data_IF_513981746748
#
_entry.id   IF_513981746748
#
_cell.length_a   1.000
_cell.length_b   1.000
_cell.length_c   1.000
_cell.angle_alpha   90.00
_cell.angle_beta   90.00
_cell.angle_gamma   90.00
#
_symmetry.space_group_name_H-M   'P 1'
#
loop_
_entity.id
_entity.type
_entity.pdbx_description
1 polymer ?
#
# COMPACT_ATOMS: atom_id res chain seq x y z
N UNK A 1 -15.70 -34.62 -1.56
CA UNK A 1 -16.54 -34.00 0.38
C UNK A 1 -14.82 -33.21 -0.30
N UNK A 2 -14.84 -31.39 -0.61
CA UNK A 2 -13.92 -30.41 -0.88
C UNK A 2 -13.88 -29.50 0.27
N UNK A 3 -13.03 -29.35 1.02
CA UNK A 3 -13.23 -28.59 2.07
C UNK A 3 -12.44 -27.62 1.70
N UNK A 4 -12.32 -25.88 1.66
CA UNK A 4 -11.05 -24.96 1.24
C UNK A 4 -10.24 -25.11 2.21
N UNK A 5 -9.14 -25.01 2.14
CA UNK A 5 -8.05 -24.95 3.01
C UNK A 5 -8.38 -23.30 3.45
N UNK A 6 -8.63 -22.74 4.73
CA UNK A 6 -8.78 -21.73 5.47
C UNK A 6 -7.35 -21.55 5.34
N UNK A 7 -6.99 -20.15 4.63
CA UNK A 7 -5.53 -19.76 5.10
C UNK A 7 -6.13 -18.94 6.38
N UNK A 8 -5.40 -19.38 7.68
CA UNK A 8 -5.28 -19.14 8.68
C UNK A 8 -4.50 -17.66 8.75
N UNK A 9 -4.97 -16.45 8.84
CA UNK A 9 -3.87 -15.28 9.21
C UNK A 9 -3.27 -15.50 10.30
N UNK A 10 -2.11 -15.91 10.50
CA UNK A 10 -1.26 -16.36 12.08
C UNK A 10 -1.50 -14.49 12.99
N UNK A 11 -2.30 -15.11 13.82
CA UNK A 11 -2.35 -13.87 14.96
C UNK A 11 -1.02 -13.50 15.03
N UNK A 12 -0.58 -12.00 14.62
CA UNK A 12 0.91 -11.53 14.85
C UNK A 12 0.99 -11.07 16.27
N UNK A 13 1.98 -11.88 17.38
CA UNK A 13 2.07 -11.39 18.34
C UNK A 13 2.61 -9.99 18.46
N UNK A 14 2.34 -9.45 19.31
CA UNK A 14 2.57 -7.91 19.91
C UNK A 14 4.07 -7.10 19.97
N UNK A 15 3.97 -6.62 19.11
CA UNK A 15 5.75 -6.34 18.96
C UNK A 15 5.74 -4.71 19.10
N UNK A 16 6.75 -4.09 19.58
CA UNK A 16 6.39 -2.77 19.93
C UNK A 16 6.87 -2.05 19.14
N UNK A 17 5.95 -0.82 18.30
CA UNK A 17 5.62 0.01 17.51
C UNK A 17 7.19 0.52 16.55
N UNK A 18 8.29 0.41 17.39
CA UNK A 18 9.34 1.22 16.56
C UNK A 18 10.22 -0.08 16.38
N UNK A 19 10.17 -1.03 17.10
CA UNK A 19 11.04 -2.63 16.71
C UNK A 19 10.13 -2.77 15.38
N UNK A 20 8.97 -2.65 14.86
CA UNK A 20 8.57 -2.83 13.93
C UNK A 20 8.85 -2.31 12.73
N UNK A 21 8.75 -0.91 12.86
CA UNK A 21 9.47 -0.30 11.58
C UNK A 21 10.87 -0.17 11.43
N UNK A 22 11.32 -0.54 12.24
CA UNK A 22 12.88 -0.66 11.94
C UNK A 22 13.12 -1.70 10.97
N UNK A 23 12.75 -2.79 11.77
CA UNK A 23 12.43 -4.72 11.45
C UNK A 23 12.05 -4.59 9.99
N UNK A 24 10.77 -3.87 9.71
CA UNK A 24 10.13 -3.33 8.24
C UNK A 24 11.30 -2.88 7.40
N UNK A 25 11.85 -1.88 7.50
CA UNK A 25 13.16 -0.73 6.86
C UNK A 25 14.02 -1.63 6.25
N UNK A 26 14.38 -2.51 7.37
CA UNK A 26 15.85 -3.61 7.30
C UNK A 26 15.31 -4.30 6.27
N UNK A 27 14.02 -5.08 6.23
CA UNK A 27 13.73 -6.11 4.55
C UNK A 27 13.37 -5.29 3.49
N UNK A 28 13.01 -3.98 3.86
CA UNK A 28 12.43 -2.96 2.68
C UNK A 28 14.17 -3.09 1.88
N UNK A 29 14.94 -2.51 2.50
CA UNK A 29 16.45 -2.44 2.02
C UNK A 29 16.99 -3.84 1.36
N UNK A 30 16.87 -4.31 2.37
CA UNK A 30 17.52 -5.86 1.60
C UNK A 30 16.82 -6.00 0.31
N UNK A 31 15.81 -5.97 0.57
CA UNK A 31 14.86 -6.23 -1.09
C UNK A 31 15.61 -5.27 -2.03
N UNK A 32 15.83 -4.26 -1.99
CA UNK A 32 16.42 -2.72 -2.47
C UNK A 32 17.77 -3.42 -2.94
N UNK A 33 18.61 -4.03 -2.47
CA UNK A 33 19.90 -4.63 -2.53
C UNK A 33 19.93 -5.97 -3.31
N UNK A 34 18.74 -6.60 -3.42
CA UNK A 34 18.83 -8.20 -3.90
C UNK A 34 18.95 -7.95 -5.87
N UNK A 35 19.04 -6.73 -6.30
CA UNK A 35 19.17 -6.59 -7.70
C UNK A 35 20.07 -7.06 -8.52
N UNK A 36 21.25 -6.92 -7.74
CA UNK A 36 22.47 -7.66 -8.62
C UNK A 36 22.69 -9.31 -8.99
N UNK A 37 21.86 -9.69 -7.77
CA UNK A 37 22.53 -11.40 -8.58
C UNK A 37 21.01 -12.30 -7.46
N UNK A 38 20.14 -12.02 -8.61
CA UNK A 38 18.71 -12.58 -8.13
C UNK A 38 18.86 -13.96 -7.99
N UNK A 39 18.73 -14.26 -6.05
CA UNK A 39 17.76 -15.69 -5.58
C UNK A 39 16.59 -15.08 -6.04
N UNK A 40 15.85 -15.54 -7.30
CA UNK A 40 14.50 -15.06 -7.12
C UNK A 40 13.79 -15.92 -5.85
N UNK A 41 13.89 -17.11 -5.70
CA UNK A 41 13.23 -17.41 -4.20
C UNK A 41 13.06 -17.09 -2.97
N UNK A 42 14.59 -15.89 -2.94
CA UNK A 42 15.11 -15.44 -1.53
C UNK A 42 13.78 -14.43 -1.83
N UNK A 43 14.46 -13.81 -2.98
CA UNK A 43 13.41 -12.50 -3.26
C UNK A 43 12.15 -11.93 -3.25
N UNK A 44 11.30 -13.33 -3.41
CA UNK A 44 10.20 -13.30 -3.99
C UNK A 44 9.27 -13.98 -1.82
N UNK A 45 10.30 -14.73 -1.05
CA UNK A 45 10.25 -14.74 0.58
C UNK A 45 10.40 -13.61 1.16
N UNK A 46 11.31 -12.83 0.93
CA UNK A 46 11.39 -11.50 1.40
C UNK A 46 10.59 -10.12 0.85
N UNK A 47 10.32 -10.42 -0.34
CA UNK A 47 9.06 -9.78 -0.65
C UNK A 47 7.73 -9.88 0.54
N UNK A 48 7.37 -11.16 0.50
CA UNK A 48 6.35 -12.03 1.30
C UNK A 48 6.31 -11.47 2.72
N UNK A 49 7.61 -11.33 3.20
CA UNK A 49 7.83 -11.09 4.84
C UNK A 49 7.39 -9.14 4.57
N UNK A 50 8.00 -8.67 3.65
CA UNK A 50 7.95 -7.17 3.79
C UNK A 50 6.35 -6.72 3.74
N UNK A 51 5.63 -7.42 2.89
CA UNK A 51 3.76 -7.06 2.91
C UNK A 51 3.11 -8.23 3.91
N UNK A 52 3.98 -8.97 4.76
CA UNK A 52 3.35 -9.30 6.16
C UNK A 52 3.43 -7.99 7.08
N UNK A 53 4.46 -7.80 7.36
CA UNK A 53 5.17 -6.87 8.43
C UNK A 53 4.25 -5.41 8.39
N UNK A 54 4.23 -4.90 6.76
CA UNK A 54 2.98 -4.08 6.31
C UNK A 54 2.07 -4.20 7.11
N UNK A 55 1.20 -5.03 6.67
CA UNK A 55 -0.38 -5.76 7.47
C UNK A 55 -0.64 -5.13 8.82
N UNK A 56 0.58 -5.84 9.53
CA UNK A 56 0.67 -5.79 10.89
C UNK A 56 1.01 -4.43 11.74
N UNK A 57 1.76 -3.05 10.45
CA UNK A 57 1.41 -1.80 11.29
C UNK A 57 0.35 -0.84 11.61
N UNK A 58 0.58 -0.87 13.21
CA UNK A 58 -0.05 0.76 13.38
C UNK A 58 -0.75 1.53 12.40
N UNK A 59 -1.39 2.36 12.19
CA UNK A 59 -1.74 3.40 11.30
C UNK A 59 -1.01 4.07 10.96
N UNK A 60 -0.68 4.95 12.14
CA UNK A 60 0.40 6.19 11.96
C UNK A 60 2.12 5.94 12.07
N UNK A 61 2.11 4.40 12.61
CA UNK A 61 3.36 4.10 12.21
C UNK A 61 3.75 3.38 10.73
N UNK A 62 2.37 2.93 9.74
CA UNK A 62 2.12 2.62 8.99
C UNK A 62 2.91 4.03 8.04
N UNK A 63 2.20 4.87 8.10
CA UNK A 63 2.29 6.08 6.96
C UNK A 63 3.62 6.65 7.31
N UNK A 64 3.93 7.13 8.45
CA UNK A 64 5.47 7.41 8.66
C UNK A 64 6.37 6.29 8.00
N UNK A 65 6.28 5.24 7.83
CA UNK A 65 7.15 4.07 7.64
C UNK A 65 7.33 3.74 5.76
N UNK A 66 5.84 4.35 5.27
CA UNK A 66 5.86 4.36 3.72
C UNK A 66 6.31 5.37 3.36
N UNK A 67 6.09 6.55 3.94
CA UNK A 67 6.54 8.13 3.63
C UNK A 67 8.13 7.81 3.58
N UNK A 68 9.25 7.06 4.23
CA UNK A 68 10.21 6.42 4.17
C UNK A 68 10.59 5.97 2.86
N UNK A 69 9.60 4.41 3.49
CA UNK A 69 10.24 3.71 1.90
C UNK A 69 9.46 4.24 0.39
N UNK A 70 9.14 5.28 0.56
CA UNK A 70 9.07 5.98 -0.48
C UNK A 70 10.10 7.06 -1.19
N UNK A 71 10.30 7.31 0.05
CA UNK A 71 11.79 8.47 -0.41
C UNK A 71 13.09 7.47 -0.68
N UNK A 72 13.13 6.07 -0.07
CA UNK A 72 14.28 5.61 -0.53
C UNK A 72 14.21 4.74 -1.31
N UNK A 73 13.04 4.37 -2.45
CA UNK A 73 12.65 3.74 -3.32
C UNK A 73 10.92 3.38 -3.50
N UNK A 74 10.49 4.42 -4.65
CA UNK A 74 8.99 4.88 -4.68
C UNK A 74 8.59 3.43 -5.68
N UNK A 75 9.39 3.32 -6.28
CA UNK A 75 8.39 1.45 -7.05
C UNK A 75 8.67 0.65 -6.42
N UNK A 76 9.79 -0.04 -5.77
CA UNK A 76 9.26 -0.83 -4.61
C UNK A 76 8.49 -0.95 -3.51
N UNK A 77 8.10 0.36 -2.86
CA UNK A 77 7.11 0.64 -2.07
C UNK A 77 5.77 0.66 -2.32
N UNK A 78 5.43 1.22 -4.14
CA UNK A 78 4.59 0.75 -4.81
C UNK A 78 3.64 -0.50 -4.81
N UNK A 79 4.76 -1.63 -5.55
CA UNK A 79 4.81 -2.96 -5.11
C UNK A 79 4.13 -3.22 -4.16
N UNK A 80 5.37 -3.11 -2.65
CA UNK A 80 4.44 -2.82 -1.53
C UNK A 80 2.99 -3.11 -1.11
N UNK A 81 2.31 -1.83 -0.93
CA UNK A 81 1.11 -1.10 -1.41
C UNK A 81 0.88 -2.31 -1.82
N UNK A 82 0.18 -2.73 -3.18
CA UNK A 82 -0.59 -2.79 -4.01
C UNK A 82 -0.94 -4.25 -3.58
N UNK A 83 0.24 -5.41 -2.82
CA UNK A 83 -0.12 -6.52 -2.33
C UNK A 83 -0.38 -6.45 -1.19
N UNK A 84 -0.18 -5.37 -0.43
CA UNK A 84 -0.90 -5.30 1.20
C UNK A 84 -1.81 -5.69 1.10
N UNK A 85 -2.97 -4.70 0.63
CA UNK A 85 -4.16 -5.25 0.13
C UNK A 85 -5.00 -4.37 1.47
N UNK A 86 -4.59 -3.99 2.62
CA UNK A 86 -5.69 -3.48 3.78
C UNK A 86 -5.58 -2.19 3.45
N UNK A 87 -6.86 -1.38 4.08
CA UNK A 87 -7.98 -0.18 4.38
C UNK A 87 -6.36 0.90 4.05
N UNK A 88 -5.63 0.75 4.97
CA UNK A 88 -4.86 1.55 5.34
C UNK A 88 -3.36 1.76 4.45
N UNK A 89 -3.40 0.97 3.92
CA UNK A 89 -1.93 0.22 2.91
C UNK A 89 -2.65 1.14 1.82
N UNK A 90 -3.87 1.06 1.64
CA UNK A 90 -4.75 1.63 0.04
C UNK A 90 -4.64 3.01 0.77
N UNK A 91 -5.26 3.42 1.93
CA UNK A 91 -4.75 5.02 2.32
C UNK A 91 -3.35 5.76 2.11
N UNK A 92 -2.33 5.09 2.36
CA UNK A 92 -1.06 5.27 2.01
C UNK A 92 -0.93 5.74 0.78
N UNK A 93 -1.10 4.59 -0.28
CA UNK A 93 -0.97 5.26 -1.29
C UNK A 93 -1.90 6.26 -1.73
N UNK A 94 -2.77 6.78 -1.16
CA UNK A 94 -3.25 8.03 -1.54
C UNK A 94 -2.34 9.53 -1.16
N UNK A 95 -1.67 9.15 0.33
CA UNK A 95 -0.30 9.77 1.24
C UNK A 95 0.83 9.95 -0.26
N UNK A 96 0.84 8.82 -1.56
CA UNK A 96 2.29 9.03 -2.29
C UNK A 96 1.61 9.36 -3.12
N UNK A 97 0.37 9.59 -3.93
CA UNK A 97 -0.36 10.78 -4.97
C UNK A 97 -0.12 11.91 -4.47
N UNK A 98 -0.56 12.53 -3.22
CA UNK A 98 -0.62 13.68 -2.79
C UNK A 98 0.86 14.55 -3.57
N UNK A 99 1.78 13.70 -3.56
CA UNK A 99 3.36 14.22 -4.05
C UNK A 99 3.69 14.47 -5.37
N UNK A 100 2.49 13.73 -5.93
CA UNK A 100 2.72 13.97 -7.41
C UNK A 100 2.41 15.13 -8.33
N UNK A 101 3.09 15.51 -9.32
CA UNK A 101 1.92 16.57 -9.94
C UNK A 101 0.85 16.59 -10.11
N UNK A 102 -0.17 17.67 -10.04
CA UNK A 102 -1.50 17.52 -9.29
C UNK A 102 -1.85 17.53 -11.31
N UNK A 103 -1.39 17.91 -12.11
CA UNK A 103 -1.28 17.24 -13.43
C UNK A 103 -0.80 16.00 -14.31
N UNK A 104 -0.14 15.13 -13.57
CA UNK A 104 0.24 13.41 -13.71
C UNK A 104 -0.97 12.94 -13.71
N UNK A 105 -1.01 11.77 -15.10
CA UNK A 105 -1.82 11.13 -15.29
C UNK A 105 -1.53 9.93 -14.63
N UNK A 106 -0.55 9.70 -13.85
CA UNK A 106 -0.42 8.58 -13.20
C UNK A 106 -1.43 8.91 -11.62
N UNK A 107 -1.77 9.73 -11.21
CA UNK A 107 -2.36 9.94 -10.07
C UNK A 107 -4.14 9.83 -11.26
N UNK A 108 -4.76 10.31 -11.82
CA UNK A 108 -5.86 9.92 -12.40
C UNK A 108 -5.89 8.30 -12.75
N UNK A 109 -4.75 7.46 -12.94
CA UNK A 109 -4.90 6.06 -13.39
C UNK A 109 -5.14 5.79 -11.89
N UNK A 110 -4.17 5.94 -10.81
CA UNK A 110 -4.41 5.19 -9.81
C UNK A 110 -5.73 5.27 -8.79
N UNK A 111 -5.94 6.71 -8.60
CA UNK A 111 -7.11 6.64 -8.12
C UNK A 111 -8.50 6.12 -9.34
N UNK A 112 -8.27 6.03 -10.07
CA UNK A 112 -9.55 5.35 -10.77
C UNK A 112 -9.49 3.91 -11.16
N UNK A 113 -8.35 3.69 -10.61
CA UNK A 113 -8.10 1.78 -10.39
C UNK A 113 -8.29 1.63 -8.37
N UNK A 114 -8.02 2.54 -7.84
CA UNK A 114 -8.58 2.36 -6.61
C UNK A 114 -9.98 2.68 -6.22
N UNK A 115 -10.48 3.45 -7.20
CA UNK A 115 -12.50 3.59 -7.01
C UNK A 115 -12.74 2.27 -7.96
N UNK A 116 -12.39 1.04 -8.12
CA UNK A 116 -12.75 0.00 -9.16
C UNK A 116 -13.03 -1.50 -7.72
N UNK A 117 -11.96 -0.91 -6.78
CA UNK A 117 -12.41 -1.83 -5.19
C UNK A 117 -13.72 -2.30 -5.20
N UNK A 118 -14.22 -3.77 -4.96
CA UNK A 118 -15.37 -4.11 -4.76
C UNK A 118 -16.40 -3.87 -3.59
N UNK A 119 -14.99 -3.28 -3.13
CA UNK A 119 -15.34 -3.48 -1.19
C UNK A 119 -14.71 -2.04 -0.50
N UNK A 120 -15.66 -0.90 -1.28
CA UNK A 120 -14.82 0.30 -0.69
C UNK A 120 -14.98 0.77 1.04
N UNK A 121 -14.01 0.92 1.79
CA UNK A 121 -13.74 1.46 3.43
C UNK A 121 -14.07 2.95 2.93
N UNK A 122 -14.34 3.26 4.47
CA UNK A 122 -14.70 4.70 4.78
C UNK A 122 -13.15 5.59 4.44
N UNK A 123 -12.17 4.92 4.68
CA UNK A 123 -10.98 5.80 4.58
C UNK A 123 -10.81 6.06 2.80
N UNK A 124 -11.03 4.89 1.68
CA UNK A 124 -10.92 5.08 0.43
C UNK A 124 -11.90 6.02 -0.21
N UNK A 125 -13.22 6.23 0.55
CA UNK A 125 -13.66 7.23 0.27
C UNK A 125 -13.64 8.61 0.41
N UNK A 126 -12.55 8.92 2.01
CA UNK A 126 -11.94 9.99 2.26
C UNK A 126 -10.66 10.66 1.65
N UNK A 127 -9.89 9.45 1.23
CA UNK A 127 -8.98 9.55 0.54
C UNK A 127 -9.10 10.03 -1.29
N UNK A 128 -10.24 9.41 -1.66
CA UNK A 128 -10.77 9.93 -3.52
C UNK A 128 -11.16 11.79 -2.91
N UNK A 129 -12.02 11.88 -1.65
CA UNK A 129 -12.83 12.89 -2.02
C UNK A 129 -12.29 14.02 -1.49
N UNK A 130 -10.84 13.89 -1.22
CA UNK A 130 -9.65 14.41 -0.51
C UNK A 130 -8.65 14.88 -1.89
N UNK A 131 -8.54 14.12 -2.59
CA UNK A 131 -8.28 14.74 -4.27
C UNK A 131 -9.15 15.04 -5.14
N UNK A 132 -10.40 14.75 -5.23
CA UNK A 132 -11.35 15.40 -5.97
C UNK A 132 -11.51 16.90 -5.17
N UNK A 133 -11.31 17.15 -4.05
CA UNK A 133 -11.31 18.35 -4.14
C UNK A 133 -10.44 19.24 -4.33
N UNK A 134 -8.98 18.94 -5.20
CA UNK A 134 -7.80 19.38 -5.65
C UNK A 134 -7.94 18.95 -7.07
N UNK A 135 -8.04 18.19 -7.62
CA UNK A 135 -8.12 17.59 -9.36
C UNK A 135 -9.60 17.31 -9.47
N UNK A 136 -10.59 17.52 -10.21
CA UNK A 136 -11.87 17.13 -10.59
C UNK A 136 -11.80 16.42 -11.86
N UNK A 137 -10.75 15.80 -12.55
CA UNK A 137 -11.21 14.95 -13.67
C UNK A 137 -12.53 14.03 -13.89
N UNK A 138 -12.67 13.74 -15.39
CA UNK A 138 -13.37 13.26 -15.36
C UNK A 138 -13.00 11.43 -14.41
N UNK A 139 -12.03 10.78 -14.81
CA UNK A 139 -11.61 9.15 -13.87
C UNK A 139 -11.82 9.48 -12.43
N UNK A 140 -11.35 10.87 -11.55
CA UNK A 140 -11.46 10.52 -10.27
C UNK A 140 -12.86 11.22 -9.85
N UNK A 141 -13.21 11.97 -10.57
CA UNK A 141 -15.34 12.42 -10.56
C UNK A 141 -15.62 11.03 -10.65
N UNK A 142 -15.52 10.17 -11.10
CA UNK A 142 -15.59 8.87 -11.66
C UNK A 142 -15.71 7.67 -10.69
N UNK A 143 -14.58 7.90 -9.97
CA UNK A 143 -14.10 6.88 -8.82
C UNK A 143 -15.21 7.32 -7.49
N UNK A 144 -14.76 8.68 -7.32
CA UNK A 144 -15.84 9.41 -6.43
C UNK A 144 -17.17 8.66 -6.35
N UNK A 145 -18.00 9.36 -7.66
CA UNK A 145 -19.16 8.37 -7.86
C UNK A 145 -19.51 6.86 -7.33
N UNK A 146 -18.40 6.34 -7.76
CA UNK A 146 -18.20 4.59 -7.59
C UNK A 146 -17.95 4.15 -6.11
N UNK A 147 -17.45 5.17 -5.74
CA UNK A 147 -16.78 4.36 -4.09
C UNK A 147 -18.13 4.58 -3.09
N UNK A 148 -18.92 5.54 -3.45
CA UNK A 148 -20.40 6.23 -2.77
C UNK A 148 -21.23 5.48 -3.32
N UNK A 149 -21.77 5.10 -3.90
CA UNK A 149 -22.86 4.12 -4.18
C UNK A 149 -23.56 2.91 -3.50
#
# INVERSE_FOLDING_TARGET
>A
STYPKHLALEEMEDKAPAQNSEALLSIFRKLKSMNEKPDRQLRASTFQSLVSELRGLEHEVLQQTITQMAEENKFLTWQALIQCGTPECGSAMFSILKTFDIDAIEVDAAVYALGMMLRPTGLLVKDILEIAQTKKSKPIMYSLSNVVR
#
